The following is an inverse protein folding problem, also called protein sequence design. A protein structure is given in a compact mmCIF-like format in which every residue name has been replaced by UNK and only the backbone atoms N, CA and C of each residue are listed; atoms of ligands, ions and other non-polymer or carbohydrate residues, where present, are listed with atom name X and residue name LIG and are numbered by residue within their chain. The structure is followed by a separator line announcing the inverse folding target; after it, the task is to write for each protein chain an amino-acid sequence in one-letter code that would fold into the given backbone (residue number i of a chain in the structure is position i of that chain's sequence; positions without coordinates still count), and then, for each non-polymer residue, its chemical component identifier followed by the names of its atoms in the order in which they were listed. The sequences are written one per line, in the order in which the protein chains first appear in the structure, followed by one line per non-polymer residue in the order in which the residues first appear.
data_IF_865529689731
#
_entry.id   IF_865529689731
#
_cell.length_a   1.000
_cell.length_b   1.000
_cell.length_c   1.000
_cell.angle_alpha   90.00
_cell.angle_beta   90.00
_cell.angle_gamma   90.00
#
_symmetry.space_group_name_H-M   'P 1'
#
loop_
_entity.id
_entity.type
_entity.pdbx_description
1 polymer ?
#
# COMPACT_ATOMS: atom_id res chain seq x y z
N UNK A 1 0.56 9.03 19.02
CA UNK A 1 0.80 8.89 17.71
C UNK A 1 -0.28 7.61 17.15
N UNK A 2 -1.14 6.89 17.93
CA UNK A 2 -1.60 6.03 17.78
C UNK A 2 -3.31 6.73 17.13
N UNK A 3 -3.66 7.90 17.94
CA UNK A 3 -4.83 8.38 18.02
C UNK A 3 -4.66 9.15 16.34
N UNK A 4 -4.07 10.17 16.18
CA UNK A 4 -3.87 10.82 14.65
C UNK A 4 -4.10 10.31 13.31
N UNK A 5 -3.65 8.49 13.18
CA UNK A 5 -4.20 7.99 12.31
C UNK A 5 -5.20 7.42 12.07
N UNK A 6 -5.85 7.45 12.78
CA UNK A 6 -7.35 6.98 13.19
C UNK A 6 -8.55 7.83 12.42
N UNK A 7 -8.65 8.62 13.15
CA UNK A 7 -8.80 10.12 11.91
C UNK A 7 -8.75 10.23 10.94
N UNK A 8 -7.34 9.78 10.44
CA UNK A 8 -7.64 9.59 8.63
C UNK A 8 -7.62 8.47 8.18
N UNK A 9 -7.58 7.49 8.55
CA UNK A 9 -7.89 6.17 8.12
C UNK A 9 -9.67 6.25 8.25
N UNK A 10 -10.35 7.03 6.94
CA UNK A 10 -11.95 7.33 6.62
C UNK A 10 -12.05 6.57 5.42
N UNK A 11 -13.14 5.94 5.01
CA UNK A 11 -13.39 5.11 3.96
C UNK A 11 -13.77 5.62 3.07
N UNK A 12 -14.36 7.05 3.08
CA UNK A 12 -14.27 8.10 2.12
C UNK A 12 -13.24 8.45 1.32
N UNK A 13 -11.63 8.67 2.23
CA UNK A 13 -10.13 8.59 1.24
C UNK A 13 -9.81 7.28 0.89
N UNK A 14 -10.69 6.62 1.10
CA UNK A 14 -10.17 4.91 0.76
C UNK A 14 -9.98 5.63 -1.07
N UNK A 15 -9.13 4.86 -2.07
CA UNK A 15 -9.61 4.79 -3.36
C UNK A 15 -9.06 3.09 -3.73
N UNK A 16 -9.36 2.63 -4.63
CA UNK A 16 -8.98 1.56 -5.43
C UNK A 16 -7.63 1.90 -5.89
N UNK A 17 -6.68 0.78 -6.01
CA UNK A 17 -5.59 0.66 -6.76
C UNK A 17 -5.98 0.29 -8.39
N UNK A 18 -5.70 1.24 -9.06
CA UNK A 18 -5.16 1.29 -10.36
C UNK A 18 -4.22 0.96 -10.52
N UNK A 19 -3.89 -0.37 -11.97
CA UNK A 19 -2.60 -0.67 -12.92
C UNK A 19 -2.10 0.48 -13.30
N UNK A 20 -2.81 1.49 -13.93
CA UNK A 20 -2.24 2.73 -14.08
C UNK A 20 -1.40 3.82 -13.80
N UNK A 21 -2.00 3.86 -12.48
CA UNK A 21 -1.04 5.15 -11.62
C UNK A 21 -1.37 4.96 -10.30
N UNK A 22 -0.12 4.42 -9.69
CA UNK A 22 0.23 3.98 -8.14
C UNK A 22 0.20 5.51 -7.66
N UNK A 23 0.34 5.63 -5.96
CA UNK A 23 -0.05 6.44 -5.11
C UNK A 23 1.23 7.34 -4.88
N UNK A 24 1.16 8.44 -4.27
CA UNK A 24 2.46 9.25 -4.11
C UNK A 24 3.22 9.43 -2.62
N UNK A 25 4.01 9.58 -2.69
CA UNK A 25 5.37 9.53 -1.49
C UNK A 25 4.18 9.39 -0.64
N UNK A 26 4.43 9.43 0.87
CA UNK A 26 3.64 9.36 1.69
C UNK A 26 2.39 8.67 1.81
N UNK A 27 1.57 8.53 0.42
CA UNK A 27 0.44 7.63 0.59
C UNK A 27 0.94 6.31 1.38
N UNK A 28 -0.03 5.43 2.04
CA UNK A 28 -0.55 3.97 2.59
C UNK A 28 -1.41 3.43 1.57
N UNK A 29 -0.78 2.52 1.42
CA UNK A 29 -1.35 1.12 0.54
C UNK A 29 -1.63 -0.07 1.49
N UNK A 30 -2.48 -0.44 1.26
CA UNK A 30 -3.00 -1.96 2.04
C UNK A 30 -3.03 -3.06 0.75
N UNK A 31 -2.21 -4.12 0.96
CA UNK A 31 -2.34 -5.35 -0.18
C UNK A 31 -2.71 -6.56 -0.10
N UNK A 32 -3.61 -7.47 -0.48
CA UNK A 32 -3.78 -8.48 -0.13
C UNK A 32 -2.53 -9.78 -0.71
N UNK A 33 -1.86 -10.17 0.47
CA UNK A 33 -0.65 -11.41 0.32
C UNK A 33 -0.55 -12.35 0.47
N UNK A 34 -0.01 -13.37 -0.19
CA UNK A 34 0.52 -13.34 -1.63
C UNK A 34 -1.10 -12.84 -2.68
N UNK A 35 -0.57 -12.65 -3.68
CA UNK A 35 -1.88 -12.24 -4.89
C UNK A 35 -2.53 -13.44 -5.25
N UNK A 36 -2.32 -14.96 -4.89
CA UNK A 36 -2.81 -15.71 -5.84
C UNK A 36 -3.25 -16.53 -4.70
N UNK A 37 -3.07 -16.24 -3.34
CA UNK A 37 -3.57 -16.65 -2.36
C UNK A 37 -3.90 -16.19 -1.01
N UNK A 38 -4.56 -15.27 -1.13
CA UNK A 38 -4.09 -14.19 0.00
C UNK A 38 -4.24 -14.66 1.76
N UNK A 39 -3.63 -14.38 2.13
CA UNK A 39 -3.30 -15.12 3.62
C UNK A 39 -3.33 -13.59 4.74
N UNK A 40 -2.98 -12.47 4.20
CA UNK A 40 -2.63 -11.58 5.05
C UNK A 40 -2.86 -10.49 4.24
N UNK A 41 -3.04 -9.46 4.76
CA UNK A 41 -3.18 -7.81 4.89
C UNK A 41 -1.79 -7.07 4.84
N UNK A 42 -0.82 -7.09 3.98
CA UNK A 42 0.63 -6.07 4.33
C UNK A 42 0.01 -4.53 4.12
N UNK A 43 0.58 -3.68 5.20
CA UNK A 43 -0.17 -2.28 5.31
C UNK A 43 2.03 -1.60 4.76
N UNK A 44 2.06 -1.08 3.54
CA UNK A 44 2.95 -0.42 3.23
C UNK A 44 2.70 1.33 3.02
N UNK A 45 3.87 2.15 3.97
CA UNK A 45 4.09 3.37 2.91
C UNK A 45 4.83 3.55 1.71
N UNK A 46 4.22 4.44 1.10
CA UNK A 46 5.23 4.74 -0.27
C UNK A 46 6.42 5.75 -0.20
N UNK A 47 7.15 5.43 -0.57
CA UNK A 47 8.53 5.53 0.07
C UNK A 47 9.34 6.58 -0.67
N UNK A 48 9.43 6.26 -1.98
CA UNK A 48 9.60 6.74 -3.36
C UNK A 48 9.16 6.16 -4.63
N UNK A 49 9.67 7.00 -5.78
CA UNK A 49 9.55 6.61 -7.23
C UNK A 49 10.34 5.98 -7.77
N UNK A 50 10.61 4.86 -9.09
CA UNK A 50 12.23 4.66 -9.87
C UNK A 50 12.52 3.77 -8.95
N UNK A 51 11.76 2.67 -8.05
CA UNK A 51 12.57 2.02 -6.98
C UNK A 51 12.55 0.33 -8.15
N UNK A 52 13.51 -0.53 -8.36
CA UNK A 52 13.71 -1.97 -9.17
C UNK A 52 13.45 -2.92 -7.93
N UNK A 53 11.60 -3.11 -7.15
CA UNK A 53 11.46 -4.04 -6.58
C UNK A 53 10.10 -3.66 -5.24
N UNK A 54 9.36 -2.70 -6.58
CA UNK A 54 7.89 -2.55 -6.00
C UNK A 54 7.10 -3.36 -5.91
N UNK A 55 6.43 -4.22 -4.52
CA UNK A 55 5.22 -5.27 -4.37
C UNK A 55 4.48 -5.19 -5.00
N UNK A 56 3.98 -5.14 -6.41
CA UNK A 56 2.92 -4.99 -7.50
C UNK A 56 2.97 -4.87 -8.32
N UNK A 57 1.79 -4.87 -9.28
CA UNK A 57 1.85 -5.03 -10.50
C UNK A 57 1.74 -3.58 -11.32
N UNK A 58 1.78 -3.57 -12.30
CA UNK A 58 1.48 -2.15 -13.43
C UNK A 58 2.74 -1.28 -12.72
N UNK A 59 1.93 0.47 -12.63
CA UNK A 59 2.55 1.16 -12.28
C UNK A 59 3.21 0.90 -10.74
N UNK A 60 2.10 0.19 -9.98
CA UNK A 60 3.08 -0.15 -8.67
C UNK A 60 4.52 -0.70 -8.26
N UNK A 61 4.64 -1.56 -9.38
CA UNK A 61 5.93 -2.25 -9.83
C UNK A 61 6.92 -1.24 -9.70
N UNK A 62 6.99 0.07 -9.91
CA UNK A 62 7.67 0.95 -10.14
C UNK A 62 7.73 1.92 -9.11
N UNK A 63 7.57 1.79 -7.71
CA UNK A 63 7.59 2.37 -6.40
C UNK A 63 8.28 1.39 -5.50
N UNK A 64 9.17 2.65 -4.56
CA UNK A 64 9.12 1.58 -3.47
C UNK A 64 8.24 2.00 -2.23
N UNK A 65 8.18 0.73 -1.39
CA UNK A 65 7.18 0.94 -0.26
C UNK A 65 7.73 0.19 0.46
N UNK A 66 7.41 0.94 1.62
CA UNK A 66 8.41 0.79 3.32
C UNK A 66 7.25 -0.35 4.16
N UNK A 67 7.47 -1.21 4.20
CA UNK A 67 6.15 -2.33 5.08
C UNK A 67 5.96 -1.55 6.13
N UNK A 68 4.87 -1.59 7.05
CA UNK A 68 4.82 -1.14 8.28
C UNK A 68 4.47 -2.35 9.25
N UNK A 69 3.14 -3.41 8.81
CA UNK A 69 2.85 -4.06 9.34
C UNK A 69 2.18 -4.88 8.90
N UNK A 70 1.92 -6.09 8.93
CA UNK A 70 0.45 -7.02 8.64
C UNK A 70 -0.39 -7.56 9.17
N UNK A 71 -1.34 -7.70 8.86
CA UNK A 71 -2.46 -8.33 9.54
C UNK A 71 -2.83 -9.90 8.57
N UNK A 72 -3.24 -10.84 9.77
CA UNK A 72 -3.53 -12.10 8.72
C UNK A 72 -4.89 -11.83 8.58
N UNK A 73 -5.60 -12.58 7.90
CA UNK A 73 -7.15 -12.39 7.05
C UNK A 73 -8.20 -13.56 7.81
#
# INVERSE_FOLDING_TARGET
MKEKLANKFRRENMQAASLDKAGEVGDYVAMLWPPIAAKEIVVSEITGTGGSGGQGMGAWSSINQRELFRLSL
#
